data_IF_277541348898
#
_entry.id   IF_277541348898
#
_cell.length_a   1.000
_cell.length_b   1.000
_cell.length_c   1.000
_cell.angle_alpha   90.00
_cell.angle_beta   90.00
_cell.angle_gamma   90.00
#
_symmetry.space_group_name_H-M   'P 1'
#
loop_
_entity.id
_entity.type
_entity.pdbx_description
1 polymer ?
#
# COMPACT_ATOMS: atom_id res chain seq x y z
N UNK A 1 14.17 -12.38 4.58
CA UNK A 1 13.31 -12.04 4.68
C UNK A 1 11.96 -12.73 4.31
N UNK A 2 11.32 -13.45 5.31
CA UNK A 2 10.39 -14.26 5.49
C UNK A 2 9.03 -13.67 4.27
N UNK A 3 8.53 -14.66 3.51
CA UNK A 3 7.82 -14.59 2.10
C UNK A 3 6.53 -13.48 2.92
N UNK A 4 6.23 -12.68 2.15
CA UNK A 4 4.80 -11.99 2.31
C UNK A 4 3.52 -12.31 2.40
N UNK A 5 3.01 -12.79 3.15
CA UNK A 5 1.30 -13.56 3.34
C UNK A 5 0.81 -13.13 2.05
N UNK A 6 0.26 -14.33 0.68
CA UNK A 6 -0.67 -13.97 0.24
C UNK A 6 -2.00 -14.08 0.45
N UNK A 7 -2.43 -13.43 0.78
CA UNK A 7 -4.20 -13.21 1.14
C UNK A 7 -4.79 -13.54 -0.20
N UNK A 8 -5.81 -13.89 -0.71
CA UNK A 8 -6.79 -13.31 -1.58
C UNK A 8 -7.24 -12.19 -2.64
N UNK A 9 -7.07 -12.26 -3.36
CA UNK A 9 -7.74 -10.27 -3.77
C UNK A 9 -8.52 -9.14 -3.41
N UNK A 10 -8.31 -8.58 -2.80
CA UNK A 10 -9.18 -7.61 -2.09
C UNK A 10 -8.98 -5.99 -2.89
N UNK A 11 -9.92 -5.43 -2.50
CA UNK A 11 -10.14 -3.86 -3.26
C UNK A 11 -9.16 -2.85 -1.81
N UNK A 12 -8.86 -3.60 -0.64
CA UNK A 12 -7.83 -3.00 0.35
C UNK A 12 -6.70 -3.39 0.06
N UNK A 13 -5.72 -2.56 0.32
CA UNK A 13 -3.98 -3.28 0.09
C UNK A 13 -3.65 -2.79 1.61
N UNK A 14 -2.78 -3.10 2.35
CA UNK A 14 -2.10 -2.79 3.44
C UNK A 14 -0.36 -2.72 3.19
N UNK A 15 -0.01 -1.86 3.51
CA UNK A 15 1.86 -1.59 3.25
C UNK A 15 2.23 -1.69 4.53
N UNK A 16 3.43 -1.99 4.38
CA UNK A 16 4.62 -1.82 5.46
C UNK A 16 6.14 -1.39 4.94
N UNK A 17 7.13 -1.10 5.90
CA UNK A 17 8.40 -0.73 5.80
C UNK A 17 8.03 0.92 4.92
N UNK A 18 7.08 1.65 5.81
CA UNK A 18 7.12 2.80 5.34
C UNK A 18 8.12 4.12 5.95
N UNK A 19 8.91 4.61 5.47
CA UNK A 19 9.47 5.58 6.14
C UNK A 19 8.97 6.82 7.32
N UNK A 20 9.70 7.01 8.60
CA UNK A 20 8.80 7.86 9.53
C UNK A 20 8.14 8.90 9.18
N UNK A 21 8.92 9.55 7.78
CA UNK A 21 8.64 10.82 7.39
C UNK A 21 7.29 10.98 6.40
N UNK A 22 6.97 8.96 6.25
CA UNK A 22 5.80 8.73 5.05
C UNK A 22 4.36 9.33 6.13
N UNK A 23 3.51 10.61 5.07
CA UNK A 23 2.06 10.98 5.52
C UNK A 23 1.23 10.43 4.32
N UNK A 24 0.25 10.76 4.17
CA UNK A 24 -1.08 10.55 3.73
C UNK A 24 -1.32 10.96 2.59
N UNK A 25 -0.44 12.24 2.49
CA UNK A 25 -0.97 13.21 0.84
C UNK A 25 0.49 12.40 0.15
N UNK A 26 1.56 12.07 0.70
CA UNK A 26 2.75 11.65 0.04
C UNK A 26 2.10 10.13 -0.53
N UNK A 27 1.40 9.28 0.30
CA UNK A 27 0.84 8.46 -0.13
C UNK A 27 -0.38 8.40 -1.08
N UNK A 28 -1.22 9.22 -0.61
CA UNK A 28 -2.32 9.66 -2.01
C UNK A 28 -1.54 10.00 -3.30
N UNK A 29 -0.69 11.17 -3.49
CA UNK A 29 0.17 11.42 -4.68
C UNK A 29 0.64 10.05 -5.52
N UNK A 30 1.24 9.28 -5.07
CA UNK A 30 1.74 7.75 -5.15
C UNK A 30 0.91 6.74 -6.11
N UNK A 31 -0.62 6.56 -5.18
CA UNK A 31 -1.75 6.02 -5.55
C UNK A 31 -2.73 6.60 -6.35
N UNK A 32 -2.87 8.19 -6.64
CA UNK A 32 -3.89 8.81 -7.31
C UNK A 32 -3.04 8.36 -8.41
N UNK A 33 -2.27 7.85 -9.36
CA UNK A 33 -2.08 7.34 -10.62
C UNK A 33 -2.57 6.48 -10.59
N UNK A 34 -3.07 5.53 -10.08
CA UNK A 34 -3.98 4.10 -10.07
C UNK A 34 -5.72 4.53 -10.52
N UNK A 35 -6.18 4.12 -10.96
CA UNK A 35 -7.45 4.24 -11.12
C UNK A 35 -8.54 3.60 -10.38
N UNK A 36 -9.38 4.58 -9.76
CA UNK A 36 -10.75 3.55 -8.59
C UNK A 36 -9.86 3.91 -6.84
N UNK A 37 -8.69 4.78 -6.79
CA UNK A 37 -8.42 4.98 -5.68
C UNK A 37 -9.80 5.76 -4.51
N UNK A 38 -10.18 4.82 -3.53
CA UNK A 38 -11.05 5.81 -3.21
C UNK A 38 -10.28 6.33 -1.53
N UNK A 39 -9.78 5.74 -1.09
CA UNK A 39 -8.99 6.21 -0.02
C UNK A 39 -8.30 5.84 0.55
N UNK A 40 -6.67 6.34 1.42
CA UNK A 40 -6.00 6.17 2.01
C UNK A 40 -5.80 6.55 3.51
N UNK A 41 -4.75 5.56 3.98
CA UNK A 41 -5.48 5.81 5.62
C UNK A 41 -4.08 5.27 6.09
N UNK A 42 -3.36 6.56 7.21
CA UNK A 42 -2.45 5.79 7.75
C UNK A 42 -2.61 5.21 9.19
N UNK A 43 -1.93 4.57 9.71
CA UNK A 43 -2.44 3.53 10.99
C UNK A 43 -2.25 4.54 12.23
N UNK A 44 -2.66 4.84 13.02
CA UNK A 44 -2.65 5.81 14.11
C UNK A 44 -1.63 4.90 15.26
N UNK A 45 -0.52 5.56 15.47
CA UNK A 45 0.59 5.26 16.42
C UNK A 45 1.55 3.74 15.65
N UNK A 46 1.51 3.92 14.32
CA UNK A 46 2.48 3.63 13.24
C UNK A 46 3.18 3.53 12.06
N UNK A 47 3.73 4.60 11.98
CA UNK A 47 3.99 5.38 10.61
C UNK A 47 4.61 4.14 10.01
N UNK A 48 5.11 3.14 10.22
CA UNK A 48 5.59 2.11 8.97
C UNK A 48 4.13 1.38 8.86
N UNK A 49 3.19 1.77 8.90
CA UNK A 49 2.09 0.72 7.75
C UNK A 49 1.09 1.78 7.97
N UNK A 50 0.32 1.30 6.55
CA UNK A 50 -0.27 2.41 6.09
C UNK A 50 -1.67 1.32 5.53
N UNK A 51 -3.00 1.31 4.76
CA UNK A 51 -3.42 0.99 4.07
C UNK A 51 -4.34 1.79 2.54
N UNK A 52 -4.05 1.30 1.56
CA UNK A 52 -5.87 1.94 0.96
C UNK A 52 -6.48 1.09 0.39
N UNK A 53 -7.54 1.89 -0.30
CA UNK A 53 -8.75 1.18 -0.01
C UNK A 53 -8.91 2.02 -2.08
N UNK A 54 -9.26 0.53 -3.32
CA UNK A 54 -9.85 1.11 -4.48
C UNK A 54 -10.95 0.51 -4.02
N UNK A 55 -11.71 0.49 -5.81
CA UNK A 55 -12.97 0.60 -5.66
C UNK A 55 -13.36 -1.14 -6.32
N UNK A 56 -12.41 -1.64 -6.64
CA UNK A 56 -12.47 -3.03 -7.05
C UNK A 56 -10.93 -3.79 -6.53
N UNK A 57 -10.92 -5.38 -6.33
CA UNK A 57 -10.04 -5.97 -6.28
C UNK A 57 -8.70 -6.17 -7.91
N UNK A 58 -9.18 -6.14 -8.87
CA UNK A 58 -8.50 -5.83 -9.81
C UNK A 58 -7.90 -4.84 -10.31
N UNK A 59 -8.43 -3.05 -9.94
CA UNK A 59 -7.49 -1.94 -9.61
C UNK A 59 -6.50 -2.17 -8.72
N UNK A 60 -6.72 -2.58 -7.17
CA UNK A 60 -5.99 -2.69 -6.12
C UNK A 60 -4.52 -3.61 -6.82
N UNK A 61 -5.02 -5.00 -7.14
CA UNK A 61 -3.93 -5.64 -7.75
C UNK A 61 -3.00 -5.04 -8.86
N UNK A 62 -3.30 -4.06 -9.93
CA UNK A 62 -2.69 -3.34 -10.43
C UNK A 62 -1.90 -2.34 -9.78
N UNK A 63 -1.93 -2.03 -8.62
CA UNK A 63 -1.45 -0.83 -7.95
C UNK A 63 -0.77 -1.30 -6.91
N UNK A 64 -0.64 -2.99 -6.30
CA UNK A 64 0.11 -3.63 -5.67
C UNK A 64 0.83 -4.35 -6.64
N UNK A 65 0.91 -4.73 -7.86
CA UNK A 65 2.08 -5.13 -9.19
C UNK A 65 2.75 -4.24 -9.13
N UNK A 66 2.69 -2.80 -9.78
CA UNK A 66 3.15 -1.75 -9.88
C UNK A 66 4.51 -1.29 -8.68
N UNK A 67 3.34 -1.44 -7.82
CA UNK A 67 4.42 -0.92 -6.19
C UNK A 67 5.17 -1.87 -5.57
N UNK A 68 4.87 -3.04 -5.69
CA UNK A 68 5.26 -4.04 -4.97
C UNK A 68 6.91 -4.04 -5.11
N UNK A 69 8.09 -3.47 -3.49
CA UNK A 69 9.19 -2.89 -3.38
C UNK A 69 9.36 -1.91 -4.05
N UNK A 70 8.78 -0.49 -4.18
CA UNK A 70 9.14 0.42 -4.87
C UNK A 70 9.68 1.31 -3.32
N UNK A 71 10.94 1.47 -3.95
CA UNK A 71 11.56 1.84 -3.21
C UNK A 71 11.01 3.76 -2.54
N UNK A 72 10.23 4.08 -1.87
CA UNK A 72 10.20 5.09 -1.52
C UNK A 72 11.40 5.93 -1.07
N UNK A 73 12.50 5.75 -0.35
CA UNK A 73 13.93 6.05 -0.19
C UNK A 73 14.85 4.71 -0.72
N UNK A 74 15.67 5.20 -0.54
CA UNK A 74 17.38 4.27 -0.99
C UNK A 74 17.06 2.86 0.26
N UNK A 75 16.84 2.72 1.49
CA UNK A 75 16.69 2.71 2.38
C UNK A 75 15.03 1.42 2.53
N UNK A 76 13.97 2.08 2.13
CA UNK A 76 12.81 1.45 2.38
C UNK A 76 12.11 1.40 1.33
N UNK A 77 12.00 0.03 1.16
CA UNK A 77 11.59 -0.67 0.24
C UNK A 77 9.89 -0.99 0.37
N UNK A 78 8.82 -0.61 -0.03
CA UNK A 78 7.53 -0.92 0.27
C UNK A 78 7.29 -1.92 0.10
N UNK A 79 6.71 -2.92 1.20
CA UNK A 79 5.91 -4.04 0.92
C UNK A 79 4.44 -4.18 0.88
N UNK A 80 3.68 -5.11 0.18
CA UNK A 80 2.18 -4.95 -0.58
C UNK A 80 1.45 -5.96 -0.18
N UNK A 81 0.34 -5.96 0.86
CA UNK A 81 -0.54 -7.38 0.85
C UNK A 81 -1.20 -6.93 0.50
N UNK A 82 -2.73 -7.78 0.12
CA UNK A 82 -3.76 -7.45 0.26
C UNK A 82 -4.45 -7.55 1.70
N UNK A 83 -5.75 -6.99 2.24
CA UNK A 83 -6.35 -7.21 3.63
C UNK A 83 -6.93 -8.28 3.34
N UNK A 84 -6.77 -8.79 4.66
CA UNK A 84 -7.65 -9.74 5.33
C UNK A 84 -8.90 -9.74 5.42
N UNK A 85 -9.90 -10.77 4.45
CA UNK A 85 -11.50 -10.34 4.62
C UNK A 85 -11.47 -10.68 6.18
#
# INVERSE_FOLDING_TARGET
>A
DPPVPEYPPNYILFFNNLPEETNEMMLSMLFNQFRGLKEVRLVLGRHDIASVEFENDGQAGAARDALQGFKITPSHAMKITYAKK
#
